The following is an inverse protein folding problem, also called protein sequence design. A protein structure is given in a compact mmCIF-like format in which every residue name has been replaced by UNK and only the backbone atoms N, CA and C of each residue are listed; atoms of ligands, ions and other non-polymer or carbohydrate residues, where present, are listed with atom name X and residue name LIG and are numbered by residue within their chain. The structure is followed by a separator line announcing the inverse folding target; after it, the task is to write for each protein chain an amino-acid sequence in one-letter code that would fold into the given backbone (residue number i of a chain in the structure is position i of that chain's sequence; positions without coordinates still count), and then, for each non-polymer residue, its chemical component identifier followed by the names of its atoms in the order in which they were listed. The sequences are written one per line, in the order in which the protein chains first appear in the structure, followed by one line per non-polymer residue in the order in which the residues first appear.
data_IF_944228896229
#
_entry.id   IF_944228896229
#
_cell.length_a   1.000
_cell.length_b   1.000
_cell.length_c   1.000
_cell.angle_alpha   90.00
_cell.angle_beta   90.00
_cell.angle_gamma   90.00
#
_symmetry.space_group_name_H-M   'P 1'
#
loop_
_entity.id
_entity.type
_entity.pdbx_description
1 polymer ?
#
# COMPACT_ATOMS: atom_id res chain seq x y z
N UNK A 1 -41.30 5.93 -13.21
CA UNK A 1 -40.64 6.43 -12.01
C UNK A 1 -39.64 5.80 -11.43
N UNK A 2 -40.31 4.56 -11.20
CA UNK A 2 -39.59 3.71 -10.54
C UNK A 2 -37.81 3.01 -11.23
N UNK A 3 -37.92 2.87 -12.51
CA UNK A 3 -37.07 2.44 -12.92
C UNK A 3 -35.57 3.55 -13.46
N UNK A 4 -35.97 5.32 -13.15
CA UNK A 4 -35.51 5.79 -12.95
C UNK A 4 -34.96 6.14 -11.26
N UNK A 5 -35.54 5.45 -10.56
CA UNK A 5 -34.91 5.50 -9.01
C UNK A 5 -33.66 4.07 -8.66
N UNK A 6 -34.38 2.86 -9.19
CA UNK A 6 -33.50 2.03 -9.18
C UNK A 6 -32.07 2.11 -9.83
N UNK A 7 -31.71 3.04 -11.29
CA UNK A 7 -31.13 3.57 -12.08
C UNK A 7 -29.93 4.74 -11.26
N UNK A 8 -30.58 5.32 -10.53
CA UNK A 8 -30.00 5.99 -9.98
C UNK A 8 -29.07 5.42 -8.12
N UNK A 9 -29.90 4.54 -8.09
CA UNK A 9 -29.47 3.61 -6.56
C UNK A 9 -28.05 3.25 -7.53
N UNK A 10 -28.33 1.99 -8.17
CA UNK A 10 -27.32 1.37 -8.83
C UNK A 10 -26.16 2.35 -9.20
N UNK A 11 -26.05 3.38 -9.84
CA UNK A 11 -25.29 4.20 -10.03
C UNK A 11 -24.60 4.69 -8.62
N UNK A 12 -24.93 4.88 -7.24
CA UNK A 12 -24.05 5.48 -6.56
C UNK A 12 -23.76 4.19 -5.81
N UNK A 13 -24.23 3.23 -5.98
CA UNK A 13 -23.28 1.83 -4.97
C UNK A 13 -22.29 1.75 -6.60
N UNK A 14 -22.36 1.42 -7.53
CA UNK A 14 -21.34 1.29 -8.43
C UNK A 14 -20.04 2.42 -8.10
N UNK A 15 -20.64 3.77 -7.77
CA UNK A 15 -19.36 4.96 -7.36
C UNK A 15 -18.78 5.00 -5.91
N UNK A 16 -19.67 4.32 -5.32
CA UNK A 16 -19.01 3.46 -3.79
C UNK A 16 -17.74 2.66 -4.32
N UNK A 17 -18.07 1.79 -4.98
CA UNK A 17 -17.10 0.37 -5.28
C UNK A 17 -15.72 0.69 -6.60
N UNK A 18 -16.19 2.28 -6.86
CA UNK A 18 -14.86 2.78 -7.56
C UNK A 18 -13.69 2.98 -7.13
N UNK A 19 -12.48 2.75 -7.17
CA UNK A 19 -11.43 2.98 -6.59
C UNK A 19 -11.12 4.40 -7.08
N UNK A 20 -10.85 5.78 -6.14
CA UNK A 20 -10.81 7.23 -6.62
C UNK A 20 -9.69 7.23 -7.37
N UNK A 21 -9.25 8.82 -7.26
CA UNK A 21 -7.59 9.16 -7.71
C UNK A 21 -6.99 9.17 -6.57
N UNK A 22 -5.74 8.58 -6.38
CA UNK A 22 -4.88 8.91 -5.36
C UNK A 22 -4.63 10.81 -4.59
N UNK A 23 -4.71 11.41 -5.94
CA UNK A 23 -4.26 13.17 -5.86
C UNK A 23 -5.59 13.44 -4.76
N UNK A 24 -6.95 12.68 -5.13
CA UNK A 24 -8.62 13.00 -4.58
C UNK A 24 -8.16 12.60 -2.99
N UNK A 25 -7.75 11.17 -3.18
CA UNK A 25 -7.82 10.62 -1.74
C UNK A 25 -6.89 10.99 -0.74
N UNK A 26 -5.74 10.91 -0.92
CA UNK A 26 -4.31 10.99 -0.48
C UNK A 26 -4.60 11.56 0.85
N UNK A 27 -5.22 12.80 1.07
CA UNK A 27 -5.60 13.64 2.35
C UNK A 27 -6.15 12.54 3.49
N UNK A 28 -7.53 12.10 2.94
CA UNK A 28 -8.47 11.43 3.92
C UNK A 28 -7.75 9.45 3.79
N UNK A 29 -6.33 9.35 2.94
CA UNK A 29 -6.00 8.19 3.12
C UNK A 29 -5.12 8.10 4.02
N UNK A 30 -4.28 9.51 4.71
CA UNK A 30 -3.22 9.92 5.68
C UNK A 30 -3.74 10.02 6.81
N UNK A 31 -4.93 10.79 6.91
CA UNK A 31 -5.58 10.18 7.99
C UNK A 31 -5.90 9.41 8.76
N UNK A 32 -6.68 8.65 7.27
CA UNK A 32 -6.61 7.03 7.86
C UNK A 32 -5.26 6.03 8.76
N UNK A 33 -4.50 6.59 7.95
CA UNK A 33 -2.89 5.99 8.38
C UNK A 33 -2.33 6.47 9.79
N UNK A 34 -3.11 7.63 9.94
CA UNK A 34 -2.70 8.17 11.75
C UNK A 34 -3.91 7.49 12.25
N UNK A 35 -4.68 6.59 12.19
CA UNK A 35 -5.73 5.92 12.94
C UNK A 35 -4.46 5.01 13.97
N UNK A 36 -5.56 4.23 14.71
CA UNK A 36 -4.53 3.44 15.28
C UNK A 36 -4.51 2.46 14.84
N UNK A 37 -5.19 2.00 14.17
CA UNK A 37 -4.88 0.27 13.64
C UNK A 37 -3.88 0.90 12.14
N UNK A 38 -3.86 2.23 11.42
CA UNK A 38 -2.85 2.96 10.63
C UNK A 38 -1.57 2.24 10.73
N UNK A 39 -1.38 3.03 12.63
CA UNK A 39 -0.29 3.04 13.02
C UNK A 39 0.52 1.34 13.25
N UNK A 40 -0.60 0.78 13.92
CA UNK A 40 -0.47 -0.53 13.77
C UNK A 40 0.34 -1.09 12.98
N UNK A 41 -0.55 -0.97 11.45
CA UNK A 41 -0.06 -1.79 9.91
C UNK A 41 1.35 -1.05 9.68
N UNK A 42 1.59 0.38 9.68
CA UNK A 42 2.94 0.92 9.43
C UNK A 42 3.66 -0.08 10.11
N UNK A 43 3.63 0.20 11.81
CA UNK A 43 4.78 -0.61 12.79
C UNK A 43 5.09 -1.38 11.84
N UNK A 44 3.95 -2.82 12.21
CA UNK A 44 4.16 -4.10 11.68
C UNK A 44 5.06 -4.49 10.16
N UNK A 45 4.56 -3.77 9.33
CA UNK A 45 5.33 -3.72 7.77
C UNK A 45 6.54 -3.42 8.05
N UNK A 46 6.50 -2.26 8.83
CA UNK A 46 8.69 -1.75 9.46
C UNK A 46 9.13 -2.66 10.34
N UNK A 47 8.71 -3.32 10.61
CA UNK A 47 9.19 -4.16 11.57
C UNK A 47 10.02 -5.44 10.94
N UNK A 48 8.86 -5.98 9.86
CA UNK A 48 9.31 -6.67 8.79
C UNK A 48 10.38 -6.39 8.23
N UNK A 49 10.23 -4.97 7.63
CA UNK A 49 11.09 -4.43 6.33
C UNK A 49 12.54 -4.31 6.70
N UNK A 50 12.48 -3.90 8.12
CA UNK A 50 13.70 -4.03 8.66
C UNK A 50 14.61 -5.01 8.98
N UNK A 51 14.08 -6.32 9.35
CA UNK A 51 14.58 -7.34 9.94
C UNK A 51 15.07 -7.59 8.45
N UNK A 52 14.20 -8.26 7.10
CA UNK A 52 14.47 -8.93 6.44
C UNK A 52 15.23 -8.20 4.82
N UNK A 53 14.81 -6.85 4.87
CA UNK A 53 15.17 -6.28 3.79
C UNK A 53 16.19 -4.82 4.03
N UNK A 54 16.66 -4.44 5.35
CA UNK A 54 17.32 -3.22 5.56
C UNK A 54 18.50 -3.12 5.42
N UNK A 55 19.31 -4.17 4.79
CA UNK A 55 20.51 -4.51 4.16
C UNK A 55 20.76 -4.62 2.59
N UNK A 56 19.46 -4.14 2.21
CA UNK A 56 19.58 -4.21 0.62
C UNK A 56 20.48 -3.41 0.02
N UNK A 57 21.45 -3.94 -1.23
CA UNK A 57 22.13 -3.18 -1.61
C UNK A 57 21.84 -1.86 -2.44
N UNK A 58 22.29 -0.80 -2.34
CA UNK A 58 22.46 -0.25 -3.27
C UNK A 58 22.58 1.60 -2.66
N UNK A 59 22.34 2.50 -3.30
CA UNK A 59 22.53 4.18 -3.25
C UNK A 59 21.25 4.62 -2.91
N UNK A 60 20.60 4.35 -3.81
CA UNK A 60 19.22 5.48 -4.18
C UNK A 60 17.74 3.86 -3.63
N UNK A 61 17.09 4.69 -2.37
CA UNK A 61 16.01 3.71 -2.20
C UNK A 61 15.11 5.14 -2.71
N UNK A 62 13.79 4.98 -3.34
CA UNK A 62 12.35 5.38 -3.29
C UNK A 62 11.36 4.86 -2.92
N UNK A 63 10.95 5.46 -1.78
CA UNK A 63 9.25 5.52 -1.25
C UNK A 63 7.77 5.59 -1.95
N UNK A 64 7.37 4.79 -2.27
CA UNK A 64 5.77 5.36 -2.59
C UNK A 64 5.02 4.81 -1.94
N UNK A 65 4.56 5.93 -1.46
CA UNK A 65 3.37 5.51 -0.15
C UNK A 65 2.23 6.23 -0.06
N UNK A 66 1.10 5.94 0.82
CA UNK A 66 -0.48 6.63 1.31
C UNK A 66 0.05 7.48 1.61
N UNK A 67 0.98 7.93 2.67
CA UNK A 67 1.17 9.13 3.39
C UNK A 67 2.70 8.95 3.87
N UNK A 68 3.49 9.89 4.36
CA UNK A 68 4.74 9.85 4.72
C UNK A 68 5.08 9.20 6.20
N UNK A 69 6.06 8.25 5.90
CA UNK A 69 6.40 7.44 7.03
C UNK A 69 8.05 7.20 7.02
N UNK A 70 8.45 8.05 7.92
CA UNK A 70 9.68 8.66 8.10
C UNK A 70 10.25 7.61 8.86
N UNK A 71 9.49 6.48 9.79
CA UNK A 71 10.31 5.51 10.82
C UNK A 71 10.36 4.74 9.47
N UNK A 72 9.98 3.91 8.14
CA UNK A 72 10.08 3.35 7.20
C UNK A 72 11.05 3.40 6.60
N UNK A 73 11.31 4.51 6.44
CA UNK A 73 12.42 4.53 5.78
C UNK A 73 13.63 5.25 6.08
N UNK A 74 13.79 5.06 8.01
CA UNK A 74 14.98 5.22 8.34
C UNK A 74 15.46 3.77 8.69
N UNK A 75 14.86 2.55 8.67
CA UNK A 75 15.15 1.30 8.71
C UNK A 75 16.48 0.91 7.45
N UNK A 76 15.85 1.62 6.96
CA UNK A 76 16.82 1.25 5.66
C UNK A 76 18.52 1.82 5.17
N UNK A 77 18.84 1.42 4.88
CA UNK A 77 21.00 1.36 4.98
C UNK A 77 20.64 2.67 3.76
N UNK A 78 20.35 2.80 2.37
CA UNK A 78 20.84 3.69 1.26
C UNK A 78 21.14 5.03 2.03
N UNK A 79 22.07 5.17 1.24
CA UNK A 79 22.38 6.76 1.56
C UNK A 79 21.81 7.94 1.00
N UNK A 80 21.06 7.97 0.08
CA UNK A 80 20.04 8.56 -0.80
C UNK A 80 18.18 8.12 -0.81
N UNK A 81 17.66 7.98 0.72
CA UNK A 81 16.71 7.63 0.80
C UNK A 81 15.64 8.77 0.36
N UNK A 82 14.74 8.51 -0.76
CA UNK A 82 13.47 9.95 -0.29
C UNK A 82 11.77 9.46 -0.61
N UNK A 83 10.95 9.90 0.07
CA UNK A 83 9.98 10.09 -0.69
C UNK A 83 8.62 10.31 -1.72
N UNK A 84 8.06 9.38 -2.13
CA UNK A 84 7.34 10.19 -3.46
C UNK A 84 5.38 10.00 -2.67
N UNK A 85 5.07 10.76 -2.38
CA UNK A 85 3.52 10.98 -2.17
C UNK A 85 2.27 11.70 -3.12
N UNK A 86 1.34 11.17 -3.14
CA UNK A 86 0.08 11.95 -4.39
C UNK A 86 -0.54 12.99 -3.68
N UNK A 87 -0.28 13.43 -2.79
CA UNK A 87 -0.72 14.90 -2.09
C UNK A 87 -0.09 15.66 -2.01
N UNK A 88 0.03 16.94 -3.02
CA UNK A 88 0.72 18.07 -3.02
C UNK A 88 1.09 19.28 -1.95
N UNK A 89 -0.28 18.62 -1.35
CA UNK A 89 -0.21 19.70 0.27
C UNK A 89 0.23 19.34 1.39
N UNK A 90 0.60 17.94 1.57
CA UNK A 90 0.92 17.16 2.66
C UNK A 90 2.20 17.96 2.80
N UNK A 91 2.13 17.91 4.59
CA UNK A 91 3.51 18.69 5.25
C UNK A 91 5.05 17.91 5.49
N UNK A 92 4.90 17.17 4.27
CA UNK A 92 6.18 16.15 4.21
C UNK A 92 7.34 16.67 4.35
N UNK A 93 8.15 15.22 4.77
CA UNK A 93 10.00 15.95 4.84
C UNK A 93 10.97 16.18 3.58
N UNK A 94 11.58 16.89 4.04
CA UNK A 94 12.18 17.98 2.96
C UNK A 94 13.18 16.81 1.94
N UNK A 95 13.22 15.73 1.93
CA UNK A 95 13.27 14.88 0.60
C UNK A 95 11.73 14.17 0.65
N UNK A 96 10.73 14.93 0.20
CA UNK A 96 9.31 14.09 -0.31
C UNK A 96 9.40 14.90 -1.56
N UNK A 97 8.86 14.23 -2.57
CA UNK A 97 8.26 15.16 -3.79
C UNK A 97 6.68 14.41 -4.55
N UNK A 98 5.60 15.27 -4.58
CA UNK A 98 4.58 14.87 -4.55
C UNK A 98 4.66 14.64 -6.10
N UNK A 99 4.23 13.56 -6.55
CA UNK A 99 4.01 13.35 -8.01
C UNK A 99 2.47 12.36 -8.35
N UNK A 100 2.42 11.94 -9.34
CA UNK A 100 1.45 10.69 -9.96
C UNK A 100 2.11 9.96 -9.83
N UNK A 101 1.65 8.70 -9.53
CA UNK A 101 2.68 7.30 -9.74
C UNK A 101 2.96 6.31 -10.89
N UNK A 102 1.91 6.90 -11.45
CA UNK A 102 2.09 6.21 -12.93
C UNK A 102 3.17 7.12 -13.53
N UNK A 103 3.49 8.27 -12.98
CA UNK A 103 3.89 9.08 -13.84
C UNK A 103 5.13 9.73 -13.33
N UNK A 104 6.32 8.86 -13.24
CA UNK A 104 7.33 9.50 -11.94
C UNK A 104 7.95 10.46 -12.34
N UNK A 105 8.59 11.78 -12.00
CA UNK A 105 9.47 12.46 -12.46
C UNK A 105 10.78 11.93 -12.03
N UNK A 106 11.12 10.89 -12.59
CA UNK A 106 12.53 10.26 -12.19
C UNK A 106 12.99 9.71 -13.54
N UNK A 107 14.40 9.67 -13.95
CA UNK A 107 14.74 9.18 -15.22
C UNK A 107 14.23 7.58 -15.08
N UNK A 108 14.77 6.91 -16.31
CA UNK A 108 14.77 5.22 -16.00
C UNK A 108 16.05 4.68 -15.03
N UNK A 109 15.79 3.85 -14.85
CA UNK A 109 16.97 2.75 -14.19
C UNK A 109 17.87 3.68 -13.25
N UNK A 110 17.17 4.59 -12.80
CA UNK A 110 17.97 5.31 -11.75
C UNK A 110 18.06 4.58 -10.06
N UNK A 111 16.93 4.33 -9.66
CA UNK A 111 16.44 3.48 -8.41
C UNK A 111 17.48 2.27 -7.92
N UNK A 112 17.92 2.08 -7.21
CA UNK A 112 18.53 0.31 -6.51
C UNK A 112 17.35 0.23 -5.98
N UNK A 113 16.59 0.70 -5.16
CA UNK A 113 15.08 0.10 -4.16
C UNK A 113 14.52 0.82 -4.26
N UNK A 114 13.51 -0.07 -4.58
CA UNK A 114 11.87 1.22 -4.71
C UNK A 114 11.12 0.10 -3.54
N UNK A 115 10.57 0.69 -2.64
CA UNK A 115 9.79 0.26 -1.64
C UNK A 115 7.61 1.11 -2.05
N UNK A 116 7.05 0.46 -2.40
CA UNK A 116 5.96 0.25 -2.67
C UNK A 116 4.70 0.12 -1.84
N UNK A 117 4.23 0.79 -1.00
CA UNK A 117 3.63 0.56 0.00
C UNK A 117 2.10 0.76 0.27
N UNK A 118 1.20 0.11 -0.32
CA UNK A 118 -0.26 0.09 -0.62
C UNK A 118 -0.25 1.25 -1.54
N UNK A 119 0.14 1.69 -2.39
CA UNK A 119 0.46 2.46 -3.50
C UNK A 119 -0.47 1.81 -4.73
N UNK A 120 -0.15 0.52 -5.02
CA UNK A 120 -0.55 -0.14 -5.89
C UNK A 120 -1.95 -0.39 -5.82
N UNK A 121 -2.55 -0.37 -4.87
CA UNK A 121 -4.00 -1.22 -4.58
C UNK A 121 -4.97 -0.08 -4.60
N UNK A 122 -4.36 1.35 -4.19
CA UNK A 122 -4.87 2.61 -4.13
C UNK A 122 -4.82 3.41 -5.26
N UNK A 123 -4.07 2.71 -6.59
CA UNK A 123 -4.09 3.46 -7.58
C UNK A 123 -5.12 3.04 -8.30
N UNK A 124 -5.97 3.98 -8.88
CA UNK A 124 -6.81 3.54 -10.19
C UNK A 124 -6.52 2.64 -11.57
N UNK A 125 -5.44 3.36 -11.47
CA UNK A 125 -4.12 1.85 -12.73
C UNK A 125 -2.98 1.61 -11.87
N UNK A 126 -3.46 0.39 -11.05
CA UNK A 126 -2.36 -0.65 -11.01
C UNK A 126 -1.07 -1.34 -11.55
N UNK A 127 -1.32 -1.47 -12.80
CA UNK A 127 -0.78 -1.62 -13.96
C UNK A 127 0.44 -0.65 -14.08
N UNK A 128 -0.27 0.49 -14.01
CA UNK A 128 0.66 1.69 -14.82
C UNK A 128 1.62 1.95 -14.04
N UNK A 129 1.14 2.14 -12.84
CA UNK A 129 2.25 2.64 -11.19
C UNK A 129 3.30 1.28 -11.58
N UNK A 130 3.46 -0.20 -11.19
CA UNK A 130 3.69 -1.16 -11.89
C UNK A 130 4.98 -0.65 -12.66
N UNK A 131 4.50 -0.39 -14.02
CA UNK A 131 5.08 -0.70 -15.31
C UNK A 131 6.49 1.01 -15.01
N UNK A 132 5.92 1.88 -14.08
CA UNK A 132 6.63 3.37 -13.84
C UNK A 132 7.72 2.96 -12.99
N UNK A 133 7.18 2.32 -12.09
CA UNK A 133 8.12 1.72 -11.03
C UNK A 133 8.93 1.25 -11.76
N UNK A 134 8.78 0.02 -12.58
CA UNK A 134 9.96 -1.19 -13.64
C UNK A 134 10.53 0.10 -14.61
N UNK A 135 10.52 1.18 -14.85
CA UNK A 135 11.28 2.04 -15.42
C UNK A 135 12.38 2.55 -14.63
N UNK A 136 11.89 3.07 -13.51
CA UNK A 136 12.66 4.00 -12.83
C UNK A 136 13.66 2.96 -12.58
N UNK A 137 13.32 1.52 -11.82
CA UNK A 137 14.27 0.60 -10.92
C UNK A 137 15.29 0.18 -12.13
N UNK A 138 16.43 0.49 -11.50
CA UNK A 138 18.32 -0.13 -12.53
C UNK A 138 18.00 -1.74 -12.27
N UNK A 139 18.54 -1.69 -13.38
CA UNK A 139 18.65 -3.37 -13.71
C UNK A 139 19.39 -4.11 -12.38
N UNK A 140 18.92 -5.05 -12.26
CA UNK A 140 19.37 -5.89 -10.51
C UNK A 140 18.72 -5.34 -9.24
N UNK A 141 18.19 -4.29 -9.35
CA UNK A 141 17.79 -3.48 -8.42
C UNK A 141 16.27 -4.24 -8.12
N UNK A 142 15.96 -3.69 -6.97
CA UNK A 142 15.04 -4.40 -6.20
C UNK A 142 13.49 -3.93 -5.88
N UNK A 143 12.35 -4.58 -5.52
CA UNK A 143 11.17 -4.01 -5.66
C UNK A 143 10.61 -4.31 -4.25
N UNK A 144 10.08 -3.96 -3.41
CA UNK A 144 9.43 -3.78 -1.64
C UNK A 144 8.18 -3.89 -2.32
N UNK A 145 7.30 -4.42 -2.26
CA UNK A 145 5.53 -4.71 -2.66
C UNK A 145 4.95 -4.53 -1.48
N UNK A 146 4.42 -3.95 -0.56
CA UNK A 146 3.48 -4.05 0.61
C UNK A 146 1.78 -3.96 -0.17
N UNK A 147 1.05 -5.15 0.41
CA UNK A 147 0.00 -4.91 -0.41
C UNK A 147 -0.81 -5.94 0.70
N UNK A 148 -2.48 -5.59 0.84
CA UNK A 148 -3.37 -6.36 1.62
C UNK A 148 -3.84 -7.37 1.01
N UNK A 149 -3.65 -8.62 1.54
CA UNK A 149 -4.05 -9.92 1.32
C UNK A 149 -5.84 -9.56 1.46
N UNK A 150 -6.42 -9.61 -0.08
CA UNK A 150 -7.76 -10.32 -0.62
C UNK A 150 -8.57 -11.42 0.14
N UNK A 151 -7.92 -12.02 0.99
CA UNK A 151 -8.45 -13.15 1.74
C UNK A 151 -8.37 -12.48 2.91
N UNK A 152 -7.33 -12.07 3.68
CA UNK A 152 -7.40 -11.62 5.08
C UNK A 152 -8.51 -10.53 5.35
N UNK A 153 -8.86 -10.67 6.90
CA UNK A 153 -9.66 -9.73 7.71
C UNK A 153 -10.60 -8.32 6.48
N UNK A 154 -9.07 -7.19 6.10
CA UNK A 154 -9.33 -6.31 5.36
C UNK A 154 -10.00 -6.71 4.26
N UNK A 155 -9.53 -7.73 3.46
CA UNK A 155 -10.13 -7.81 2.07
C UNK A 155 -11.67 -8.34 1.98
N UNK A 156 -11.28 -9.06 3.07
CA UNK A 156 -12.69 -9.63 3.06
C UNK A 156 -14.36 -8.66 4.24
N UNK A 157 -13.86 -7.88 4.79
CA UNK A 157 -14.42 -6.56 5.21
C UNK A 157 -14.69 -5.38 4.28
N UNK A 158 -13.62 -5.50 3.26
CA UNK A 158 -14.11 -4.88 1.80
C UNK A 158 -15.51 -4.48 1.58
N UNK A 159 -16.09 -5.66 1.18
CA UNK A 159 -17.22 -4.96 0.53
C UNK A 159 -18.88 -4.31 1.53
N UNK A 160 -18.47 -5.10 2.90
CA UNK A 160 -19.90 -4.58 3.45
C UNK A 160 -19.19 -3.05 3.75
N UNK A 161 -18.00 -2.89 3.97
CA UNK A 161 -17.56 -1.41 4.79
C UNK A 161 -17.58 -0.36 3.48
N UNK A 162 -17.44 -0.91 2.47
CA UNK A 162 -17.90 0.02 1.33
C UNK A 162 -19.13 0.53 1.27
N UNK A 163 -20.09 -0.34 1.32
CA UNK A 163 -21.48 -0.17 1.51
C UNK A 163 -22.19 0.15 2.47
N UNK A 164 -21.88 -0.08 3.67
CA UNK A 164 -22.18 0.61 5.14
C UNK A 164 -21.81 1.95 5.60
N UNK A 165 -20.39 2.10 5.34
CA UNK A 165 -19.48 3.50 5.90
C UNK A 165 -19.49 4.01 4.52
N UNK A 166 -19.44 3.84 3.04
CA UNK A 166 -18.61 4.47 2.40
C UNK A 166 -17.06 5.28 2.60
N UNK A 167 -16.23 4.85 3.39
CA UNK A 167 -15.14 5.01 4.02
C UNK A 167 -14.05 4.81 2.68
N UNK A 168 -12.92 5.82 2.40
CA UNK A 168 -12.29 5.87 1.42
C UNK A 168 -11.23 4.83 1.85
N UNK A 169 -10.84 4.76 2.69
CA UNK A 169 -9.95 3.43 3.35
C UNK A 169 -10.26 2.25 2.72
N UNK A 170 -11.17 1.82 2.44
CA UNK A 170 -11.74 0.74 1.78
C UNK A 170 -11.86 0.31 0.54
N UNK A 171 -11.69 1.52 -0.24
CA UNK A 171 -11.84 1.62 -2.01
C UNK A 171 -10.13 1.65 -2.78
N UNK A 172 -9.95 0.20 -2.13
CA UNK A 172 -8.64 -0.89 -2.52
C UNK A 172 -9.07 -1.51 -4.03
N UNK A 173 -7.92 -1.68 -4.74
CA UNK A 173 -8.13 -3.07 -5.61
C UNK A 173 -7.68 -4.37 -4.66
N UNK A 174 -8.65 -5.36 -4.57
CA UNK A 174 -8.08 -6.86 -4.27
C UNK A 174 -7.63 -7.79 -5.54
N UNK A 175 -6.18 -7.51 -4.52
CA UNK A 175 -4.94 -7.32 -5.86
C UNK A 175 -4.37 -9.10 -5.38
N UNK A 176 -5.19 -10.08 -5.92
CA UNK A 176 -4.35 -11.52 -5.51
C UNK A 176 -2.93 -11.80 -6.39
N UNK A 177 -2.35 -12.39 -5.17
CA UNK A 177 -1.34 -13.01 -5.44
C UNK A 177 -0.70 -13.09 -6.73
N UNK A 178 -1.51 -14.41 -7.75
CA UNK A 178 -1.21 -15.05 -8.15
C UNK A 178 -0.54 -13.85 -9.83
N UNK A 179 -1.99 -12.86 -9.41
CA UNK A 179 -2.33 -11.75 -10.49
C UNK A 179 -0.68 -10.69 -10.54
N UNK A 180 -0.40 -10.39 -9.39
CA UNK A 180 1.09 -9.69 -9.10
C UNK A 180 1.86 -10.54 -9.81
N UNK A 181 1.79 -11.65 -9.41
CA UNK A 181 3.48 -12.24 -9.90
C UNK A 181 3.19 -12.33 -11.39
N UNK A 182 2.29 -12.87 -11.96
CA UNK A 182 2.17 -12.27 -13.85
C UNK A 182 2.61 -10.87 -13.86
N UNK A 183 2.03 -10.20 -13.56
CA UNK A 183 2.14 -8.42 -13.45
C UNK A 183 3.69 -8.21 -13.63
N UNK A 184 4.41 -8.60 -12.33
CA UNK A 184 5.73 -8.52 -12.29
C UNK A 184 6.91 -9.11 -13.33
N UNK A 185 6.73 -10.58 -13.71
CA UNK A 185 7.18 -11.40 -14.71
C UNK A 185 6.68 -10.43 -16.09
N UNK A 186 6.03 -9.68 -16.45
CA UNK A 186 5.59 -9.28 -17.85
C UNK A 186 6.95 -8.05 -17.51
N UNK A 187 7.00 -7.62 -16.65
CA UNK A 187 8.11 -6.25 -16.41
C UNK A 187 9.33 -6.46 -15.81
N UNK A 188 10.09 -7.85 -16.49
CA UNK A 188 11.17 -8.52 -16.02
C UNK A 188 11.35 -8.58 -14.23
N UNK A 189 10.27 -8.63 -13.61
CA UNK A 189 10.49 -9.03 -12.30
C UNK A 189 10.54 -10.57 -11.70
N UNK A 190 11.58 -10.80 -11.38
CA UNK A 190 11.90 -12.20 -10.23
C UNK A 190 11.13 -12.08 -9.33
N UNK A 191 10.15 -12.45 -8.76
CA UNK A 191 9.64 -12.54 -7.19
C UNK A 191 10.55 -13.80 -6.34
N UNK A 192 11.55 -13.00 -5.53
CA UNK A 192 12.66 -13.96 -4.90
C UNK A 192 11.79 -14.58 -3.26
N UNK A 193 10.65 -13.45 -2.90
CA UNK A 193 10.09 -14.39 -1.64
C UNK A 193 8.95 -13.59 -1.23
N UNK A 194 8.18 -14.08 -0.80
CA UNK A 194 6.82 -13.22 -0.24
C UNK A 194 6.55 -14.01 1.35
N UNK A 195 5.95 -12.52 2.16
CA UNK A 195 6.21 -12.80 3.56
C UNK A 195 4.71 -11.96 3.75
N UNK A 196 4.20 -12.26 5.11
CA UNK A 196 3.36 -12.10 5.37
C UNK A 196 3.17 -11.25 7.25
N UNK A 197 2.25 -10.43 6.93
CA UNK A 197 2.84 -9.83 8.52
C UNK A 197 0.97 -9.48 8.81
N UNK A 198 1.01 -8.09 9.98
CA UNK A 198 -0.11 -7.63 9.96
C UNK A 198 -1.51 -8.15 10.73
N UNK A 199 -1.27 -9.66 11.65
CA UNK A 199 -2.56 -10.49 11.73
C UNK A 199 -3.73 -10.01 12.40
N UNK A 200 -3.49 -8.46 12.82
CA UNK A 200 -4.91 -8.45 13.64
C UNK A 200 -5.72 -7.66 12.50
N UNK A 201 -7.10 -8.06 13.17
CA UNK A 201 -8.77 -7.10 12.60
C UNK A 201 -8.45 -5.91 12.60
N UNK A 202 -9.20 -5.03 11.34
CA UNK A 202 -9.18 -4.07 11.34
C UNK A 202 -10.07 -2.94 12.31
N UNK A 203 -9.87 -3.46 13.44
CA UNK A 203 -10.77 -2.65 14.43
C UNK A 203 -10.49 -1.50 15.37
N UNK A 204 -10.65 -0.63 15.32
CA UNK A 204 -9.81 0.97 15.82
C UNK A 204 -10.32 0.88 17.29
N UNK A 205 -9.68 -0.24 17.91
CA UNK A 205 -9.82 -0.51 19.59
C UNK A 205 -8.17 -0.86 19.95
N UNK A 206 -7.82 -0.19 21.14
CA UNK A 206 -6.39 0.58 21.95
C UNK A 206 -6.22 -0.77 22.56
N UNK A 207 -7.17 -1.29 22.95
CA UNK A 207 -6.92 -2.50 23.96
C UNK A 207 -6.55 -3.77 22.98
N UNK A 208 -6.75 -3.91 21.62
CA UNK A 208 -6.37 -5.37 21.05
C UNK A 208 -5.08 -5.18 20.42
N UNK A 209 -4.49 -4.04 19.45
CA UNK A 209 -3.37 -3.99 18.58
C UNK A 209 -2.25 -3.41 20.21
N UNK A 210 -1.83 -4.15 20.83
CA UNK A 210 -0.94 -4.20 22.12
C UNK A 210 -0.06 -5.95 20.97
N UNK A 211 1.08 -5.65 20.67
CA UNK A 211 2.11 -6.52 20.04
C UNK A 211 1.82 -7.73 20.14
N UNK A 212 2.00 -8.27 21.31
CA UNK A 212 2.20 -9.58 22.19
C UNK A 212 0.23 -10.14 22.43
N UNK A 213 -0.65 -10.05 21.72
CA UNK A 213 -1.66 -10.34 22.00
C UNK A 213 -1.65 -11.80 21.43
N UNK A 214 -2.52 -12.85 22.50
CA UNK A 214 -2.59 -14.19 21.82
C UNK A 214 -2.91 -14.65 20.26
N UNK A 215 -3.75 -14.05 19.95
CA UNK A 215 -4.27 -13.88 18.83
C UNK A 215 -3.25 -13.88 17.61
N UNK A 216 -2.42 -13.05 17.59
CA UNK A 216 -1.51 -12.67 16.89
C UNK A 216 -0.38 -14.40 16.38
N UNK A 217 -0.09 -14.69 17.40
CA UNK A 217 0.58 -16.10 17.98
C UNK A 217 -0.43 -17.09 16.91
N UNK A 218 -1.70 -17.14 17.30
CA UNK A 218 -2.76 -17.95 16.51
C UNK A 218 -2.82 -17.50 15.53
N UNK A 219 -3.06 -16.83 15.32
CA UNK A 219 -2.91 -16.30 13.12
C UNK A 219 -1.84 -16.49 12.72
N UNK A 220 -0.61 -15.82 13.26
CA UNK A 220 0.72 -16.53 13.00
C UNK A 220 0.62 -18.18 12.20
N UNK A 221 0.48 -18.79 13.25
CA UNK A 221 0.62 -20.47 13.66
C UNK A 221 -0.81 -20.57 12.54
N UNK A 222 -1.71 -20.16 11.91
CA UNK A 222 -3.15 -20.66 10.83
C UNK A 222 -2.70 -20.05 9.64
N UNK A 223 -1.73 -19.09 9.55
CA UNK A 223 -1.90 -18.04 8.31
C UNK A 223 -2.68 -17.50 7.77
N UNK A 224 -3.39 -17.11 8.38
CA UNK A 224 -4.02 -15.96 8.36
C UNK A 224 -3.69 -14.30 8.26
N UNK A 225 -2.58 -14.15 6.99
CA UNK A 225 -2.68 -12.33 7.07
C UNK A 225 -3.71 -11.92 6.49
N UNK A 226 -3.53 -10.16 6.96
CA UNK A 226 -3.87 -9.24 6.54
C UNK A 226 -3.94 -8.82 4.97
#
# INVERSE_FOLDING_TARGET
MAKNFLRRRSKLILDRLKVEDLAVTANRLETWLNSDFGHYLLHQETQLLERKYSHLPGYRLMHLGLGPNQQTLDCFKQLHRFYIHANADSAAPQLSLASNYAQLPLPSEVIDVALVQHAVEYSVSPKAVLAEVSRVVAPGGHLLLCLFNPYGPRGLLKFPMQLLSGQPDYRFHNLRKGRIIDWLSLLNFQVLEIDHGAYNLPLDRPDWMQADTSWEKIAQKIRFPL
#
